data_IF_884933839063
#
_entry.id   IF_884933839063
#
_cell.length_a   1.000
_cell.length_b   1.000
_cell.length_c   1.000
_cell.angle_alpha   90.00
_cell.angle_beta   90.00
_cell.angle_gamma   90.00
#
_symmetry.space_group_name_H-M   'P 1'
#
loop_
_entity.id
_entity.type
_entity.pdbx_description
1 polymer ?
#
# COMPACT_ATOMS: atom_id res chain seq x y z
N UNK A 1 16.16 24.18 -51.89
CA UNK A 1 15.96 22.80 -51.89
C UNK A 1 15.41 22.19 -50.64
N UNK A 2 14.49 21.48 -50.82
CA UNK A 2 14.07 20.04 -51.25
C UNK A 2 14.77 19.49 -49.97
N UNK A 3 13.21 18.61 -48.86
CA UNK A 3 12.21 18.17 -49.34
C UNK A 3 11.15 18.39 -48.04
N UNK A 4 9.89 19.15 -47.74
CA UNK A 4 8.74 18.91 -47.35
C UNK A 4 7.97 17.32 -47.93
N UNK A 5 7.72 16.79 -47.06
CA UNK A 5 6.35 15.94 -47.21
C UNK A 5 7.21 14.44 -46.96
N UNK A 6 5.59 13.31 -46.28
CA UNK A 6 4.37 13.67 -45.88
C UNK A 6 3.79 13.20 -44.16
N UNK A 7 3.05 13.72 -44.08
CA UNK A 7 2.08 13.21 -42.65
C UNK A 7 1.65 12.09 -43.57
N UNK A 8 1.07 10.59 -42.78
CA UNK A 8 0.18 9.64 -42.73
C UNK A 8 -1.39 10.22 -43.12
N UNK A 9 -1.84 10.42 -44.41
CA UNK A 9 -3.35 10.54 -44.49
C UNK A 9 -3.46 8.93 -44.01
N UNK A 10 -4.43 8.93 -42.70
CA UNK A 10 -5.12 8.03 -42.33
C UNK A 10 -6.41 8.17 -43.32
N UNK A 11 -6.68 7.44 -44.52
CA UNK A 11 -7.61 7.52 -44.93
C UNK A 11 -8.68 6.74 -44.34
N UNK A 12 -9.67 7.47 -43.75
CA UNK A 12 -11.43 6.67 -43.50
C UNK A 12 -11.88 6.38 -44.46
N UNK A 13 -11.95 4.89 -44.76
CA UNK A 13 -13.02 4.69 -45.65
C UNK A 13 -14.62 4.65 -44.79
N UNK A 14 -15.07 5.58 -46.34
CA UNK A 14 -16.45 6.03 -45.44
C UNK A 14 -17.31 5.02 -46.03
N UNK A 15 -17.96 4.04 -45.55
CA UNK A 15 -18.45 2.86 -45.84
C UNK A 15 -19.89 3.52 -45.27
N UNK A 16 -20.61 3.55 -47.15
CA UNK A 16 -22.63 4.35 -46.69
C UNK A 16 -22.92 2.86 -46.30
N UNK A 17 -23.10 3.24 -45.08
CA UNK A 17 -24.32 2.08 -44.93
C UNK A 17 -25.14 2.06 -43.17
N UNK A 18 -26.47 2.45 -44.25
CA UNK A 18 -27.15 2.96 -42.57
C UNK A 18 -27.26 2.54 -41.38
N UNK A 19 -27.45 3.17 -40.68
CA UNK A 19 -27.70 3.21 -39.39
C UNK A 19 -26.25 2.56 -37.70
N UNK A 20 -25.84 4.00 -37.45
CA UNK A 20 -25.95 3.62 -36.27
C UNK A 20 -24.83 4.83 -36.14
N UNK A 21 -25.31 5.59 -34.86
CA UNK A 21 -24.35 6.92 -34.19
C UNK A 21 -23.53 6.01 -33.61
N UNK A 22 -22.57 5.74 -33.40
CA UNK A 22 -21.48 6.60 -31.86
C UNK A 22 -20.21 7.41 -32.31
N UNK A 23 -19.41 8.61 -32.89
CA UNK A 23 -18.44 8.81 -32.29
C UNK A 23 -18.61 8.66 -30.40
N UNK A 24 -17.57 7.80 -30.21
CA UNK A 24 -16.95 8.60 -28.47
C UNK A 24 -16.91 7.27 -28.16
N UNK A 25 -15.14 6.66 -27.88
CA UNK A 25 -14.62 6.55 -26.83
C UNK A 25 -13.09 6.93 -26.69
N UNK A 26 -12.55 8.06 -26.14
CA UNK A 26 -10.86 7.66 -25.56
C UNK A 26 -10.95 6.54 -25.63
N UNK A 27 -9.29 5.90 -25.90
CA UNK A 27 -8.77 5.24 -24.90
C UNK A 27 -8.76 5.71 -23.61
N UNK A 28 -9.72 5.32 -22.61
CA UNK A 28 -9.48 5.83 -20.95
C UNK A 28 -8.19 5.09 -20.79
N UNK A 29 -6.93 5.23 -20.67
CA UNK A 29 -5.48 5.33 -20.04
C UNK A 29 -6.41 4.58 -18.89
N UNK A 30 -5.90 2.82 -18.50
CA UNK A 30 -6.43 2.91 -17.21
C UNK A 30 -4.95 3.53 -16.47
N UNK A 31 -4.82 4.58 -15.55
CA UNK A 31 -4.32 4.95 -14.57
C UNK A 31 -4.60 2.87 -13.83
N UNK A 32 -3.69 2.33 -13.72
CA UNK A 32 -3.77 0.62 -13.38
C UNK A 32 -4.55 0.86 -11.84
N UNK A 33 -5.50 0.46 -11.85
CA UNK A 33 -5.85 0.07 -10.52
C UNK A 33 -4.86 -1.26 -9.87
N UNK A 34 -4.37 -0.79 -8.87
CA UNK A 34 -3.45 -1.68 -8.24
C UNK A 34 -4.33 -2.56 -7.63
N UNK A 35 -3.84 -3.92 -8.20
CA UNK A 35 -4.27 -5.02 -7.23
C UNK A 35 -4.14 -5.70 -6.30
N UNK A 36 -4.76 -6.07 -4.81
CA UNK A 36 -4.23 -6.70 -3.86
C UNK A 36 -3.15 -7.47 -4.05
N UNK A 37 -3.19 -8.15 -4.65
CA UNK A 37 -2.00 -9.03 -4.93
C UNK A 37 -0.86 -8.44 -5.75
N UNK A 38 -1.29 -7.84 -6.94
CA UNK A 38 0.43 -6.47 -6.73
C UNK A 38 1.01 -5.91 -5.34
N UNK A 39 0.04 -5.18 -4.60
CA UNK A 39 0.10 -4.50 -3.17
C UNK A 39 0.89 -5.46 -2.58
N UNK A 40 -0.13 -6.83 -2.05
CA UNK A 40 0.82 -7.90 -1.31
C UNK A 40 2.14 -8.32 -1.51
N UNK A 41 2.47 -8.35 -3.07
CA UNK A 41 3.94 -8.61 -3.33
C UNK A 41 4.58 -7.64 -3.51
N UNK A 42 4.20 -6.11 -3.61
CA UNK A 42 5.21 -5.38 -3.61
C UNK A 42 5.47 -5.24 -2.32
N UNK A 43 4.58 -5.33 -0.88
CA UNK A 43 4.86 -5.19 0.40
C UNK A 43 5.82 -6.23 0.60
N UNK A 44 5.78 -7.71 0.23
CA UNK A 44 6.47 -8.77 0.96
C UNK A 44 7.69 -8.77 0.29
N UNK A 45 8.33 -8.01 -0.72
CA UNK A 45 9.60 -7.58 -1.53
C UNK A 45 10.28 -6.75 -0.49
N UNK A 46 9.51 -5.18 -0.69
CA UNK A 46 10.14 -4.26 -0.24
C UNK A 46 10.06 -3.73 1.63
N UNK A 47 8.60 -4.82 2.44
CA UNK A 47 8.51 -4.00 3.17
C UNK A 47 7.51 -2.75 3.48
N UNK A 48 7.12 -1.85 2.16
CA UNK A 48 6.68 -0.42 1.54
C UNK A 48 5.41 -0.42 2.81
N UNK A 49 5.32 0.72 3.31
CA UNK A 49 4.36 1.17 4.19
C UNK A 49 2.96 1.52 3.46
N UNK A 50 3.57 1.78 2.31
CA UNK A 50 2.40 2.56 1.13
C UNK A 50 1.71 1.59 0.51
N UNK A 51 2.45 0.20 -0.04
CA UNK A 51 1.83 -0.88 -0.39
C UNK A 51 1.11 -1.33 0.64
N UNK A 52 1.77 -1.30 1.86
CA UNK A 52 0.88 -2.07 3.08
C UNK A 52 -0.48 -1.06 3.27
N UNK A 53 0.27 0.08 3.34
CA UNK A 53 -1.65 1.07 3.90
C UNK A 53 -2.51 1.13 2.92
N UNK A 54 -1.91 0.58 1.62
CA UNK A 54 -3.07 0.48 0.41
C UNK A 54 -3.87 -0.89 0.35
N UNK A 55 -3.06 -1.96 1.09
CA UNK A 55 -3.82 -3.33 1.16
C UNK A 55 -4.82 -3.27 2.08
N UNK A 56 -4.44 -2.46 3.20
CA UNK A 56 -5.89 -3.19 4.44
C UNK A 56 -7.16 -2.73 4.12
N UNK A 57 -7.29 -1.76 3.58
CA UNK A 57 -8.95 -1.15 2.74
C UNK A 57 -9.70 -2.63 2.73
N UNK A 58 -8.58 -3.87 1.92
CA UNK A 58 -9.38 -4.86 1.12
C UNK A 58 -8.77 -5.89 1.80
N UNK A 59 -8.42 -5.90 3.17
CA UNK A 59 -8.27 -6.96 4.10
C UNK A 59 -9.93 -6.69 4.82
N UNK A 60 -10.59 -7.92 4.66
CA UNK A 60 -11.95 -8.00 4.98
C UNK A 60 -12.01 -8.70 6.47
N UNK A 61 -12.38 -7.78 7.66
CA UNK A 61 -12.24 -8.81 8.86
C UNK A 61 -13.20 -9.44 9.54
N UNK A 62 -12.73 -10.55 9.90
CA UNK A 62 -13.40 -11.65 9.35
C UNK A 62 -13.96 -12.65 9.01
N UNK A 63 -13.59 -12.20 7.66
CA UNK A 63 -13.47 -13.15 6.75
C UNK A 63 -12.32 -13.57 6.15
N UNK A 64 -11.29 -12.92 6.47
CA UNK A 64 -9.60 -13.53 5.92
C UNK A 64 -9.27 -14.39 6.94
N UNK A 65 -8.54 -15.27 6.51
CA UNK A 65 -8.38 -16.16 7.74
C UNK A 65 -6.72 -16.27 7.33
N UNK A 66 -5.90 -16.50 8.56
CA UNK A 66 -4.76 -16.16 9.23
C UNK A 66 -3.41 -16.85 7.45
N UNK A 67 -3.80 -17.78 6.77
CA UNK A 67 -3.24 -18.71 5.73
C UNK A 67 -3.42 -17.32 3.98
N UNK A 68 -4.50 -16.50 4.68
CA UNK A 68 -4.91 -15.46 3.23
C UNK A 68 -3.94 -14.40 4.03
N UNK A 69 -4.04 -14.10 4.85
CA UNK A 69 -2.93 -12.82 5.33
C UNK A 69 -1.93 -13.07 5.21
N UNK A 70 -1.04 -14.49 5.51
CA UNK A 70 0.12 -14.91 5.45
C UNK A 70 0.30 -14.66 3.92
N UNK A 71 -0.41 -14.98 2.90
CA UNK A 71 -0.14 -15.22 2.05
C UNK A 71 0.24 -13.78 0.96
N UNK A 72 -0.62 -12.46 1.61
CA UNK A 72 -0.39 -11.30 1.23
C UNK A 72 0.90 -11.00 2.04
N UNK A 73 1.02 -10.88 2.94
CA UNK A 73 1.98 -9.93 4.22
C UNK A 73 3.09 -11.04 4.03
N UNK A 74 3.27 -11.59 4.06
CA UNK A 74 4.63 -12.55 4.01
C UNK A 74 4.22 -13.16 5.69
N UNK A 75 5.49 -14.33 5.76
CA UNK A 75 5.60 -14.78 7.38
C UNK A 75 5.16 -13.35 8.25
N UNK A 76 5.11 -13.12 9.76
CA UNK A 76 5.19 -12.45 10.24
C UNK A 76 6.38 -12.41 10.62
N UNK A 77 6.74 -11.24 11.08
CA UNK A 77 8.62 -11.04 12.04
C UNK A 77 8.94 -11.69 13.35
N UNK A 78 7.52 -11.17 13.88
CA UNK A 78 7.67 -11.49 15.24
C UNK A 78 5.75 -12.26 15.69
N UNK A 79 5.61 -13.24 16.30
CA UNK A 79 4.27 -14.29 17.06
C UNK A 79 4.32 -13.95 18.45
N UNK A 80 3.58 -12.93 19.25
CA UNK A 80 4.42 -12.99 21.10
C UNK A 80 3.34 -14.44 21.50
N UNK A 81 2.07 -14.10 20.80
CA UNK A 81 0.73 -15.09 20.90
C UNK A 81 0.65 -15.78 20.18
N UNK A 82 -0.60 -17.09 19.84
CA UNK A 82 -0.98 -17.77 19.02
C UNK A 82 -2.07 -16.35 18.03
N UNK A 83 -2.55 -15.84 18.98
CA UNK A 83 -3.54 -14.69 18.45
C UNK A 83 -2.88 -13.36 18.10
N UNK A 84 -1.72 -13.19 17.91
CA UNK A 84 -1.02 -12.13 17.74
C UNK A 84 0.19 -12.08 16.56
N UNK A 85 0.21 -11.34 15.56
CA UNK A 85 1.15 -11.18 14.88
C UNK A 85 1.80 -9.76 14.20
N UNK A 86 2.82 -9.77 13.75
CA UNK A 86 3.88 -8.53 14.04
C UNK A 86 4.78 -8.50 12.41
N UNK A 87 4.24 -7.47 12.03
CA UNK A 87 4.59 -6.98 10.58
C UNK A 87 5.05 -6.03 10.53
N UNK A 88 6.60 -5.84 10.16
CA UNK A 88 7.57 -4.42 10.13
C UNK A 88 6.85 -3.74 8.50
N UNK A 89 7.12 -2.36 8.63
CA UNK A 89 7.44 -2.00 7.65
C UNK A 89 8.68 -0.72 7.63
N UNK A 90 8.81 -0.51 6.70
CA UNK A 90 10.19 0.77 5.97
C UNK A 90 9.66 1.64 6.11
N UNK A 91 8.41 1.95 7.06
CA UNK A 91 8.66 3.95 7.62
C UNK A 91 8.44 3.91 9.11
N UNK A 92 9.22 4.82 9.45
CA UNK A 92 9.20 5.32 10.60
C UNK A 92 8.80 6.64 11.21
N UNK A 93 8.52 6.83 12.54
CA UNK A 93 7.88 7.99 13.53
C UNK A 93 8.50 8.81 13.60
N UNK A 94 9.05 10.04 13.70
CA UNK A 94 9.87 10.73 14.82
C UNK A 94 8.60 10.83 15.75
N UNK A 95 9.35 10.46 17.42
CA UNK A 95 8.97 10.85 18.48
C UNK A 95 9.55 11.63 19.14
N UNK A 96 10.58 12.00 19.42
CA UNK A 96 11.65 13.08 19.63
C UNK A 96 12.19 13.94 18.16
N UNK A 97 12.11 15.43 19.07
CA UNK A 97 12.69 16.39 18.17
C UNK A 97 13.53 16.93 18.57
N UNK A 98 14.28 17.58 17.72
CA UNK A 98 15.34 18.99 18.76
C UNK A 98 14.71 20.00 19.04
N UNK A 99 15.22 20.91 20.09
CA UNK A 99 14.48 21.97 21.19
C UNK A 99 14.20 22.82 19.85
N UNK A 100 13.06 23.08 19.74
CA UNK A 100 12.18 24.65 18.70
C UNK A 100 11.87 23.86 17.32
N UNK A 101 11.97 22.88 17.31
CA UNK A 101 11.09 21.95 16.59
C UNK A 101 10.41 20.86 16.52
N UNK A 102 9.29 20.61 15.51
CA UNK A 102 8.30 19.49 15.99
C UNK A 102 8.37 18.80 14.95
N UNK A 103 7.64 17.34 15.37
CA UNK A 103 7.24 16.20 14.53
C UNK A 103 6.59 15.76 13.31
N UNK A 104 7.00 15.82 12.20
CA UNK A 104 5.54 15.87 10.91
C UNK A 104 6.54 14.28 10.29
N UNK A 105 5.33 13.57 10.90
CA UNK A 105 5.67 12.04 10.04
C UNK A 105 7.28 11.53 10.58
N UNK A 106 8.07 11.27 9.92
CA UNK A 106 9.62 10.84 9.70
C UNK A 106 11.10 12.30 10.16
N UNK A 107 10.47 13.05 9.92
CA UNK A 107 11.24 14.10 9.58
C UNK A 107 10.60 15.18 10.97
N UNK A 108 12.05 16.14 11.19
CA UNK A 108 11.09 17.50 12.48
C UNK A 108 11.18 18.72 11.84
N UNK A 109 11.15 19.50 12.19
CA UNK A 109 10.64 20.45 11.32
C UNK A 109 10.48 21.78 11.95
N UNK A 110 11.26 22.82 11.76
CA UNK A 110 12.10 24.20 12.86
C UNK A 110 10.40 24.78 12.65
N UNK A 111 10.66 25.87 13.20
CA UNK A 111 9.28 26.87 13.16
C UNK A 111 10.18 27.78 11.73
N UNK A 112 11.01 27.96 10.96
CA UNK A 112 11.51 28.37 9.98
C UNK A 112 11.41 27.48 8.76
N UNK A 113 10.61 26.39 9.23
CA UNK A 113 10.09 25.03 7.93
C UNK A 113 11.51 24.49 7.67
N UNK A 114 12.62 24.71 8.01
CA UNK A 114 13.71 23.69 7.67
C UNK A 114 14.01 21.97 8.46
N UNK A 115 13.90 21.15 7.33
CA UNK A 115 13.88 19.68 8.10
C UNK A 115 15.27 19.43 8.63
N UNK A 116 15.15 18.87 9.73
CA UNK A 116 16.03 18.21 10.75
C UNK A 116 16.18 16.70 11.19
N UNK A 117 16.61 16.38 11.58
CA UNK A 117 16.69 15.10 11.91
C UNK A 117 16.04 14.85 13.03
N UNK A 118 15.67 13.73 13.19
CA UNK A 118 14.83 12.98 14.97
C UNK A 118 15.76 13.15 15.79
N UNK A 119 16.09 13.58 16.63
CA UNK A 119 16.77 12.80 17.74
C UNK A 119 16.48 11.08 18.09
N UNK A 120 14.91 10.66 17.98
CA UNK A 120 14.24 9.42 18.41
C UNK A 120 13.45 9.08 16.93
N UNK A 121 13.43 8.06 16.32
CA UNK A 121 12.39 7.67 15.45
C UNK A 121 11.83 6.23 16.23
N UNK A 122 10.68 5.49 15.80
CA UNK A 122 10.58 4.32 16.58
C UNK A 122 9.81 3.94 14.36
N UNK A 123 10.35 2.66 14.28
CA UNK A 123 9.29 2.10 13.06
C UNK A 123 8.36 1.73 13.19
N UNK A 124 7.58 1.86 12.54
CA UNK A 124 6.25 1.75 12.53
C UNK A 124 5.61 0.38 11.68
N UNK A 125 4.91 -0.11 13.33
CA UNK A 125 4.60 -1.92 13.01
C UNK A 125 3.43 -2.03 12.43
N UNK A 126 2.50 -3.10 11.74
CA UNK A 126 1.30 -3.68 12.19
C UNK A 126 1.24 -4.78 12.78
N UNK A 127 0.27 -4.44 13.49
CA UNK A 127 -0.12 -5.69 14.53
C UNK A 127 -1.66 -6.51 13.81
N UNK A 128 -1.53 -7.72 13.53
CA UNK A 128 -2.63 -8.50 13.25
C UNK A 128 -2.88 -9.37 14.33
N UNK A 129 -4.46 -9.25 14.46
CA UNK A 129 -4.97 -9.69 15.90
C UNK A 129 -5.84 -11.13 15.14
N UNK A 130 -6.00 -12.32 15.40
CA UNK A 130 -6.96 -13.40 14.91
C UNK A 130 -7.77 -13.95 16.10
N UNK A 131 -9.20 -14.39 15.80
CA UNK A 131 -9.46 -14.93 16.54
C UNK A 131 -9.36 -16.78 16.71
N UNK A 132 -10.03 -17.38 17.57
CA UNK A 132 -9.92 -18.64 18.18
C UNK A 132 -8.52 -18.76 17.98
N UNK A 133 -7.45 -18.43 18.45
CA UNK A 133 -5.83 -19.03 18.63
C UNK A 133 -6.00 -19.01 20.16
N UNK A 134 -5.94 -20.25 20.09
CA UNK A 134 -5.53 -20.62 21.76
C UNK A 134 -4.65 -21.63 21.80
N UNK A 135 -3.77 -22.74 21.52
CA UNK A 135 -3.07 -23.22 21.37
C UNK A 135 -2.02 -22.70 20.84
N UNK A 136 -2.28 -22.42 19.97
CA UNK A 136 -0.79 -22.64 18.40
C UNK A 136 -1.64 -21.55 17.26
N UNK A 137 -0.76 -21.29 16.37
CA UNK A 137 -1.41 -20.05 15.18
C UNK A 137 -2.03 -21.76 14.37
N UNK A 138 -2.99 -21.61 14.19
CA UNK A 138 -3.84 -22.34 13.05
C UNK A 138 -4.15 -21.53 11.49
N UNK A 139 -3.87 -21.98 10.14
CA UNK A 139 -4.47 -21.47 8.83
C UNK A 139 -5.47 -20.62 9.33
N UNK A 140 -6.48 -21.42 9.58
CA UNK A 140 -7.88 -21.33 9.68
C UNK A 140 -8.32 -20.31 10.56
N UNK A 141 -7.68 -19.94 11.68
CA UNK A 141 -7.73 -18.36 12.20
C UNK A 141 -8.48 -17.01 11.32
N UNK A 142 -9.62 -16.59 11.97
CA UNK A 142 -9.86 -15.50 11.52
C UNK A 142 -9.27 -14.30 11.85
N UNK A 143 -9.31 -13.24 10.84
CA UNK A 143 -8.33 -11.84 11.19
C UNK A 143 -9.81 -11.07 11.97
N UNK A 144 -9.38 -10.72 13.37
CA UNK A 144 -10.18 -10.10 14.20
C UNK A 144 -9.94 -8.71 13.66
N UNK A 145 -8.69 -8.26 13.87
CA UNK A 145 -8.36 -6.87 13.98
C UNK A 145 -7.02 -6.31 13.13
N UNK A 146 -6.85 -5.49 12.96
CA UNK A 146 -5.47 -4.85 12.98
C UNK A 146 -5.02 -3.32 13.42
N UNK A 147 -3.64 -3.13 13.90
CA UNK A 147 -3.61 -1.78 14.42
C UNK A 147 -2.50 -1.51 13.74
N UNK A 148 -2.16 -0.27 13.65
CA UNK A 148 -0.61 0.62 13.35
C UNK A 148 -0.29 1.47 14.45
N UNK A 149 1.37 1.21 14.98
CA UNK A 149 0.99 1.71 15.40
C UNK A 149 3.39 1.94 15.61
N UNK A 150 3.97 2.89 16.53
CA UNK A 150 5.38 2.73 16.97
C UNK A 150 5.35 1.50 18.03
N UNK A 151 6.53 1.05 17.98
CA UNK A 151 6.70 -0.07 19.31
C UNK A 151 7.75 0.02 19.90
N UNK A 152 7.88 0.90 21.22
CA UNK A 152 8.35 1.05 22.21
C UNK A 152 8.21 2.37 22.80
N UNK A 153 7.24 2.27 23.82
CA UNK A 153 7.23 2.86 25.23
C UNK A 153 7.17 2.31 26.12
#
# INVERSE_FOLDING_TARGET
MKNRLPWPLFVCIVGIGLLGIDCSSRPKNPETAETVETLGRHYRQSHDYYSLARLLPHLDLRRRRREEIERLLGPPVYSPTPSQSYYTTDKEVAVACPEGSMPEEDICVTKDGKQVDPERSFPIILVVQYLESKDQPRPEDTLDSFSFGPVGE
#
